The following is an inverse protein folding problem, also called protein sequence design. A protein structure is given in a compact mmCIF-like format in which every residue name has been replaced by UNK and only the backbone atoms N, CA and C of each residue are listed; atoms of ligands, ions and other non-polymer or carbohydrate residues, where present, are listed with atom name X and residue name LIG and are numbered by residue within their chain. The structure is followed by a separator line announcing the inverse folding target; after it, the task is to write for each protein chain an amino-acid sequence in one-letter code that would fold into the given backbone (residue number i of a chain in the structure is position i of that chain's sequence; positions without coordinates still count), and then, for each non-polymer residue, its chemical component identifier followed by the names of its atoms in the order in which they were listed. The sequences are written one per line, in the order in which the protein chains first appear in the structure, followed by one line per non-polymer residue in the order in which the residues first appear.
data_IF_620396000845
#
_entry.id   IF_620396000845
#
_cell.length_a   1.000
_cell.length_b   1.000
_cell.length_c   1.000
_cell.angle_alpha   90.00
_cell.angle_beta   90.00
_cell.angle_gamma   90.00
#
_symmetry.space_group_name_H-M   'P 1'
#
loop_
_entity.id
_entity.type
_entity.pdbx_description
1 polymer ?
#
# COMPACT_ATOMS: atom_id res chain seq x y z
N UNK A 1 55.20 -24.33 20.74
CA UNK A 1 54.72 -22.84 19.54
C UNK A 1 53.35 -23.28 18.49
N UNK A 2 53.54 -24.26 18.29
CA UNK A 2 52.22 -24.83 17.47
C UNK A 2 51.36 -24.71 17.91
N UNK A 3 50.88 -24.66 19.23
CA UNK A 3 49.88 -24.93 19.74
C UNK A 3 48.67 -23.86 20.25
N UNK A 4 50.07 -22.82 20.50
CA UNK A 4 49.37 -21.22 20.59
C UNK A 4 48.93 -20.65 19.25
N UNK A 5 49.49 -20.70 18.13
CA UNK A 5 48.90 -20.20 16.59
C UNK A 5 47.57 -20.82 16.33
N UNK A 6 47.33 -21.93 16.80
CA UNK A 6 46.60 -22.58 16.10
C UNK A 6 45.02 -21.91 17.15
N UNK A 7 45.03 -21.87 18.55
CA UNK A 7 43.97 -20.98 19.58
C UNK A 7 43.54 -19.72 19.10
N UNK A 8 44.80 -18.76 18.63
CA UNK A 8 44.73 -17.65 17.87
C UNK A 8 44.01 -17.52 16.43
N UNK A 9 44.04 -18.68 15.94
CA UNK A 9 43.57 -19.02 14.49
C UNK A 9 42.04 -19.06 14.74
N UNK A 10 41.94 -20.24 15.39
CA UNK A 10 40.44 -20.67 15.96
C UNK A 10 39.44 -19.00 16.34
N UNK A 11 40.26 -18.20 17.22
CA UNK A 11 39.19 -16.89 17.78
C UNK A 11 39.30 -16.01 16.73
N UNK A 12 39.91 -15.73 15.52
CA UNK A 12 40.29 -15.05 14.74
C UNK A 12 38.96 -15.21 13.73
N UNK A 13 38.92 -16.58 13.53
CA UNK A 13 37.50 -17.38 12.57
C UNK A 13 36.24 -16.91 13.45
N UNK A 14 36.32 -17.16 14.66
CA UNK A 14 34.94 -16.63 15.43
C UNK A 14 34.61 -15.42 15.45
N UNK A 15 35.47 -14.57 15.29
CA UNK A 15 34.91 -13.32 15.33
C UNK A 15 34.35 -12.70 13.84
N UNK A 16 34.57 -13.16 13.04
CA UNK A 16 34.09 -12.95 11.66
C UNK A 16 32.53 -13.05 11.55
N UNK A 17 32.32 -14.33 12.12
CA UNK A 17 30.59 -14.92 12.30
C UNK A 17 29.97 -13.50 12.70
N UNK A 18 30.48 -12.97 13.96
CA UNK A 18 29.06 -12.56 14.18
C UNK A 18 29.00 -10.60 13.84
N UNK A 19 29.51 -10.52 12.51
CA UNK A 19 28.96 -9.14 11.75
C UNK A 19 27.93 -9.15 10.72
N UNK A 20 27.07 -10.67 10.65
CA UNK A 20 26.31 -10.90 9.78
C UNK A 20 25.12 -10.26 10.13
N UNK A 21 24.94 -10.21 11.74
CA UNK A 21 23.50 -10.34 12.23
C UNK A 21 22.40 -8.87 12.11
N UNK A 22 23.56 -7.73 11.20
CA UNK A 22 23.17 -6.48 11.29
C UNK A 22 22.37 -6.29 10.14
N UNK A 23 22.06 -6.40 9.08
CA UNK A 23 21.88 -6.56 7.83
C UNK A 23 20.45 -6.86 7.69
N UNK A 24 19.84 -7.51 8.58
CA UNK A 24 18.44 -7.88 7.92
C UNK A 24 17.79 -7.16 8.58
N UNK A 25 17.52 -6.15 9.58
CA UNK A 25 16.63 -5.24 10.21
C UNK A 25 16.79 -3.92 9.02
N UNK A 26 17.10 -3.83 7.82
CA UNK A 26 17.50 -2.63 7.24
C UNK A 26 16.79 -2.74 5.53
N UNK A 27 16.28 -3.87 5.48
CA UNK A 27 16.00 -4.79 4.16
C UNK A 27 14.57 -4.53 3.57
N UNK A 28 14.22 -4.50 2.71
CA UNK A 28 12.38 -4.40 2.18
C UNK A 28 12.33 -5.99 2.58
N UNK A 29 10.89 -5.68 2.87
CA UNK A 29 9.98 -7.43 2.63
C UNK A 29 10.15 -7.58 0.89
N UNK A 30 9.69 -8.78 0.39
CA UNK A 30 8.68 -8.94 -0.50
C UNK A 30 7.35 -8.93 -0.51
N UNK A 31 6.78 -8.38 -1.13
CA UNK A 31 5.44 -8.29 -1.00
C UNK A 31 4.76 -9.75 -1.90
N UNK A 32 3.81 -9.92 -0.89
CA UNK A 32 2.96 -11.34 -1.52
C UNK A 32 1.38 -10.96 -1.82
N UNK A 33 1.05 -11.00 -2.92
CA UNK A 33 -0.35 -10.20 -3.50
C UNK A 33 -1.48 -11.15 -2.65
N UNK A 34 -1.23 -12.40 -2.17
CA UNK A 34 -2.22 -12.94 -2.36
C UNK A 34 -2.53 -12.87 -0.40
N UNK A 35 -1.34 -12.73 0.33
CA UNK A 35 -1.63 -12.41 1.36
C UNK A 35 -1.57 -11.03 2.43
N UNK A 36 -0.94 -9.40 1.35
CA UNK A 36 -0.55 -8.91 2.19
C UNK A 36 -1.74 -7.48 1.28
N UNK A 37 -2.01 -7.26 2.63
CA UNK A 37 -3.43 -6.14 3.12
C UNK A 37 -2.39 -5.18 3.02
N UNK A 38 -3.21 -3.89 2.50
CA UNK A 38 -3.10 -2.18 3.29
C UNK A 38 -3.26 -2.40 5.02
N UNK A 39 -2.07 -1.67 5.83
CA UNK A 39 -2.83 -1.42 7.07
C UNK A 39 -3.55 -0.23 7.23
N UNK A 40 -3.94 0.60 6.25
CA UNK A 40 -4.58 1.62 6.87
C UNK A 40 -6.13 1.00 5.47
N UNK A 41 -6.38 0.89 4.60
CA UNK A 41 -7.31 0.95 3.81
C UNK A 41 -8.06 -0.85 3.83
N UNK A 42 -7.07 -1.53 4.28
CA UNK A 42 -6.98 -3.22 4.28
C UNK A 42 -7.26 -3.66 2.62
N UNK A 43 -7.20 -2.89 1.79
CA UNK A 43 -7.00 -3.12 -0.17
C UNK A 43 -5.80 -4.37 0.11
N UNK A 44 -6.05 -5.36 -1.33
CA UNK A 44 -4.98 -5.75 -1.14
C UNK A 44 -3.51 -5.68 -2.39
N UNK A 45 -2.97 -5.54 -1.76
CA UNK A 45 -1.36 -5.13 -2.05
C UNK A 45 -0.57 -5.65 -3.05
N UNK A 46 -0.61 -5.16 -4.49
CA UNK A 46 0.28 -5.79 -5.74
C UNK A 46 1.58 -4.82 -5.70
N UNK A 47 2.34 -6.40 -6.32
CA UNK A 47 3.68 -5.80 -6.45
C UNK A 47 3.81 -5.18 -7.94
N UNK A 48 3.71 -4.06 -7.40
CA UNK A 48 3.86 -3.09 -8.12
C UNK A 48 4.69 -1.63 -7.78
N UNK A 49 4.91 -0.90 -8.81
CA UNK A 49 5.35 0.32 -8.30
C UNK A 49 4.96 1.26 -7.29
N UNK A 50 3.97 0.63 -6.24
CA UNK A 50 3.29 1.46 -5.77
C UNK A 50 3.40 1.09 -4.05
N UNK A 51 3.31 -0.13 -4.43
CA UNK A 51 3.83 -0.60 -2.92
C UNK A 51 4.87 -0.14 -2.12
N UNK A 52 4.83 -0.16 -0.70
CA UNK A 52 5.22 0.55 0.00
C UNK A 52 5.67 -0.03 1.70
N UNK A 53 6.36 -0.03 2.26
CA UNK A 53 6.56 -0.72 3.40
C UNK A 53 7.03 0.25 4.59
N UNK A 54 6.94 -0.08 5.80
CA UNK A 54 7.77 0.37 6.90
C UNK A 54 8.34 -0.47 7.73
N UNK A 55 9.18 -0.75 8.68
CA UNK A 55 9.31 -1.27 9.98
C UNK A 55 9.79 -0.60 11.08
N UNK A 56 9.45 -1.07 11.99
CA UNK A 56 9.63 -0.38 13.19
C UNK A 56 10.18 -0.78 14.09
N UNK A 57 10.92 0.05 15.16
CA UNK A 57 12.13 -0.92 16.16
C UNK A 57 11.95 -2.09 16.85
N UNK A 58 10.63 -1.94 16.89
CA UNK A 58 10.05 -3.14 17.38
C UNK A 58 10.34 -4.95 16.47
N UNK A 59 10.36 -4.62 15.37
CA UNK A 59 10.97 -5.20 14.29
C UNK A 59 9.54 -5.43 13.60
N UNK A 60 8.40 -5.36 13.88
CA UNK A 60 7.34 -4.91 12.94
C UNK A 60 7.20 -4.71 11.30
N UNK A 61 6.85 -4.95 10.34
CA UNK A 61 6.84 -4.45 9.27
C UNK A 61 4.99 -4.08 8.80
N UNK A 62 5.29 -3.02 8.43
CA UNK A 62 3.73 -2.82 8.02
C UNK A 62 4.06 -2.41 6.55
N UNK A 63 3.04 -2.94 5.49
CA UNK A 63 3.11 -2.78 4.36
C UNK A 63 1.95 -1.92 3.83
N UNK A 64 1.62 -1.31 2.12
CA UNK A 64 0.58 0.00 2.06
C UNK A 64 0.15 -0.38 0.92
N UNK A 65 -0.41 -0.07 0.05
CA UNK A 65 -0.70 0.09 -1.75
C UNK A 65 -0.31 1.26 -2.17
N UNK A 66 -0.40 2.31 -1.09
CA UNK A 66 0.00 3.48 -1.61
C UNK A 66 0.79 4.55 -0.95
N UNK A 67 1.77 5.72 -1.36
CA UNK A 67 2.42 5.98 0.01
C UNK A 67 1.65 7.24 0.64
N UNK A 68 0.62 7.75 0.27
CA UNK A 68 -0.60 8.13 1.53
C UNK A 68 -0.79 7.41 2.87
N UNK A 69 -1.37 5.85 2.14
CA UNK A 69 -1.65 5.06 3.35
C UNK A 69 -0.82 4.62 3.99
N UNK A 70 0.30 4.92 3.67
CA UNK A 70 1.39 5.13 4.54
C UNK A 70 2.05 6.24 5.11
N UNK A 71 1.82 7.79 5.08
CA UNK A 71 1.82 8.75 5.60
C UNK A 71 0.52 8.84 6.64
N UNK A 72 -0.52 8.26 6.30
CA UNK A 72 -2.04 8.10 7.31
C UNK A 72 -1.12 7.53 8.59
N UNK A 73 -0.77 6.31 8.27
CA UNK A 73 0.19 5.40 9.13
C UNK A 73 1.04 6.06 10.16
N UNK A 74 1.40 6.51 9.72
CA UNK A 74 2.47 7.43 10.47
C UNK A 74 2.16 8.93 11.32
N UNK A 75 0.82 9.06 10.90
CA UNK A 75 0.17 10.26 11.44
C UNK A 75 -0.67 9.47 12.25
N UNK A 76 -1.22 8.19 12.66
CA UNK A 76 -1.98 7.39 13.90
C UNK A 76 -1.04 6.93 14.52
N UNK A 77 0.30 6.58 14.37
CA UNK A 77 1.05 6.52 15.56
C UNK A 77 2.14 6.72 15.40
N UNK A 78 3.22 6.68 16.44
CA UNK A 78 4.43 7.30 17.05
C UNK A 78 5.35 7.36 15.44
N UNK A 79 5.67 8.07 15.78
CA UNK A 79 6.54 8.33 14.21
C UNK A 79 8.07 8.03 14.39
N UNK A 80 8.19 8.19 16.04
CA UNK A 80 9.35 7.56 16.51
C UNK A 80 9.87 6.30 16.69
N UNK A 81 8.74 5.30 16.64
CA UNK A 81 8.68 3.94 16.24
C UNK A 81 9.28 3.50 15.57
N UNK A 82 9.48 4.57 13.91
CA UNK A 82 9.90 3.88 12.87
C UNK A 82 11.46 3.39 12.73
N UNK A 83 11.90 2.64 12.18
CA UNK A 83 13.43 1.92 12.01
C UNK A 83 13.91 2.66 10.82
N UNK A 84 12.77 1.88 9.51
CA UNK A 84 13.33 2.52 8.06
C UNK A 84 12.31 2.43 7.24
N UNK A 85 11.85 3.22 6.21
CA UNK A 85 10.82 3.26 5.46
C UNK A 85 11.41 3.16 3.86
N UNK A 86 10.57 2.21 2.80
CA UNK A 86 11.27 1.97 1.59
C UNK A 86 9.47 2.36 0.89
N UNK A 87 9.88 2.51 -0.51
CA UNK A 87 9.19 3.18 -1.40
C UNK A 87 9.58 2.26 -2.49
N UNK A 88 8.96 1.94 -3.81
CA UNK A 88 9.01 1.35 -5.11
C UNK A 88 9.79 1.90 -6.34
N UNK A 89 11.00 2.08 -6.63
CA UNK A 89 11.44 3.01 -8.11
C UNK A 89 10.28 2.70 -9.24
N UNK A 90 9.71 3.53 -9.57
CA UNK A 90 8.87 3.44 -10.93
C UNK A 90 9.39 2.52 -12.10
N UNK A 91 10.44 3.04 -12.11
CA UNK A 91 10.39 2.19 -13.33
C UNK A 91 10.86 0.69 -13.32
N UNK A 92 11.30 -0.09 -12.20
CA UNK A 92 11.75 -1.13 -12.48
C UNK A 92 12.00 -1.82 -10.59
N UNK A 93 10.67 -1.34 -9.87
CA UNK A 93 10.55 -1.46 -8.78
C UNK A 93 11.09 -1.89 -8.08
N UNK A 94 12.50 -1.39 -7.55
CA UNK A 94 13.54 -1.59 -7.16
C UNK A 94 13.01 -1.26 -5.54
N UNK A 95 13.37 -1.67 -4.66
CA UNK A 95 13.43 -0.71 -3.41
C UNK A 95 13.84 -0.15 -3.09
N UNK A 96 13.72 1.18 -2.68
CA UNK A 96 14.26 2.51 -2.06
C UNK A 96 14.26 2.75 -1.22
N UNK A 97 15.31 2.96 0.34
CA UNK A 97 14.80 3.82 1.29
C UNK A 97 14.13 5.21 1.07
N UNK A 98 13.10 5.66 1.46
CA UNK A 98 12.29 6.31 1.51
C UNK A 98 13.04 7.74 1.39
N UNK A 99 13.87 8.35 2.53
CA UNK A 99 15.07 9.54 2.81
C UNK A 99 15.62 9.56 1.23
N UNK A 100 15.69 8.55 0.13
CA UNK A 100 16.76 8.79 -0.22
C UNK A 100 16.69 8.88 -1.67
N UNK A 101 15.03 8.21 -1.71
CA UNK A 101 13.91 8.69 -2.79
C UNK A 101 13.91 10.10 -3.44
N UNK A 102 14.01 10.18 -4.88
CA UNK A 102 12.65 11.60 -5.57
C UNK A 102 11.63 11.29 -5.94
N UNK A 103 10.22 11.73 -5.62
CA UNK A 103 9.35 12.33 -6.20
C UNK A 103 8.93 12.82 -6.85
N UNK A 104 7.78 12.43 -7.51
CA UNK A 104 6.93 13.55 -8.40
C UNK A 104 5.13 13.47 -8.09
N UNK A 105 4.77 14.58 -7.86
CA UNK A 105 3.36 14.46 -7.25
C UNK A 105 2.84 15.53 -8.47
N UNK A 106 1.53 14.82 -8.97
CA UNK A 106 0.43 15.75 -9.61
C UNK A 106 -0.54 15.20 -8.94
N UNK A 107 -2.16 15.54 -8.81
CA UNK A 107 -3.26 15.07 -8.33
C UNK A 107 -3.82 14.62 -9.38
N UNK A 108 -3.37 14.61 -10.91
CA UNK A 108 -3.84 14.44 -12.05
C UNK A 108 -3.46 12.93 -12.28
N UNK A 109 -2.14 12.29 -11.45
CA UNK A 109 -1.52 11.10 -11.72
C UNK A 109 -2.29 9.82 -10.64
N UNK A 110 -2.53 8.58 -11.34
CA UNK A 110 -3.38 7.60 -11.06
C UNK A 110 -2.34 6.98 -10.07
N UNK A 111 -2.88 6.48 -8.69
CA UNK A 111 -2.24 5.78 -7.68
C UNK A 111 -3.09 5.13 -7.26
N UNK A 112 -3.24 3.96 -6.26
CA UNK A 112 -4.31 3.14 -5.87
C UNK A 112 -5.03 3.90 -5.00
N UNK A 113 -4.91 5.11 -4.17
CA UNK A 113 -5.50 5.88 -3.18
C UNK A 113 -5.82 7.23 -3.80
N UNK A 114 -5.32 7.70 -5.05
CA UNK A 114 -5.12 8.51 -5.65
C UNK A 114 -5.01 10.19 -4.83
N UNK A 115 -3.86 9.73 -3.85
CA UNK A 115 -2.61 10.27 -3.75
C UNK A 115 -1.73 10.93 -4.80
N UNK A 116 -1.65 10.36 -6.05
CA UNK A 116 -0.63 10.89 -6.96
C UNK A 116 0.69 11.00 -7.03
N UNK A 117 1.12 10.43 -6.21
CA UNK A 117 3.00 10.56 -6.13
C UNK A 117 3.44 9.33 -6.60
N UNK A 118 4.89 9.44 -7.35
CA UNK A 118 5.45 8.69 -7.48
C UNK A 118 6.77 8.71 -7.01
N UNK A 119 7.36 7.15 -6.98
CA UNK A 119 8.84 7.67 -6.27
C UNK A 119 9.91 7.15 -7.56
N UNK A 120 10.98 7.04 -7.25
CA UNK A 120 12.00 7.25 -8.56
C UNK A 120 13.49 7.05 -7.83
N UNK A 121 14.32 6.57 -8.11
CA UNK A 121 15.73 6.33 -7.10
C UNK A 121 16.79 7.48 -7.77
N UNK A 122 16.47 7.83 -9.06
CA UNK A 122 17.23 8.59 -9.51
C UNK A 122 16.14 10.08 -9.94
N UNK A 123 17.10 11.30 -9.20
CA UNK A 123 16.36 12.20 -9.43
C UNK A 123 16.39 13.26 -11.00
N UNK A 124 17.15 12.34 -11.74
CA UNK A 124 16.88 12.48 -13.50
C UNK A 124 16.11 11.91 -13.96
N UNK A 125 15.94 11.02 -13.57
CA UNK A 125 14.74 10.19 -13.61
C UNK A 125 13.31 10.85 -13.59
N UNK A 126 13.08 10.97 -12.56
CA UNK A 126 11.95 11.83 -12.23
C UNK A 126 11.39 13.32 -12.65
N UNK A 127 12.76 14.03 -13.05
CA UNK A 127 12.93 15.06 -14.03
C UNK A 127 12.64 14.89 -14.89
N UNK A 128 13.27 13.73 -15.66
CA UNK A 128 12.66 13.13 -17.48
C UNK A 128 10.97 13.07 -17.00
N UNK A 129 10.78 12.04 -16.41
CA UNK A 129 9.15 11.99 -16.45
C UNK A 129 8.52 12.86 -16.28
N UNK A 130 8.46 13.71 -15.32
CA UNK A 130 7.77 14.92 -15.06
C UNK A 130 8.12 16.02 -16.38
N UNK A 131 8.93 16.12 -16.81
CA UNK A 131 9.02 16.93 -18.41
C UNK A 131 8.09 15.95 -19.30
N UNK A 132 8.11 14.60 -19.57
CA UNK A 132 7.48 13.48 -20.05
C UNK A 132 5.86 13.71 -20.27
N UNK A 133 5.63 14.04 -19.18
CA UNK A 133 3.96 14.04 -18.56
C UNK A 133 3.74 15.73 -19.09
N UNK A 134 5.03 16.43 -18.97
CA UNK A 134 4.54 18.28 -18.83
C UNK A 134 3.74 18.75 -17.72
N UNK A 135 3.57 17.72 -16.73
CA UNK A 135 3.08 17.85 -15.62
C UNK A 135 3.37 17.33 -13.85
N UNK A 136 3.77 17.40 -12.77
CA UNK A 136 4.44 16.51 -11.78
C UNK A 136 5.24 17.43 -11.48
N UNK A 137 5.51 18.10 -10.04
CA UNK A 137 6.36 18.60 -9.04
C UNK A 137 7.41 17.75 -8.79
N UNK A 138 8.45 17.50 -9.21
CA UNK A 138 9.82 17.23 -8.53
C UNK A 138 9.81 17.29 -7.14
N UNK A 139 9.93 16.50 -6.24
CA UNK A 139 9.87 16.75 -4.67
C UNK A 139 11.09 15.61 -3.75
N UNK A 140 11.70 16.12 -3.04
CA UNK A 140 11.83 15.37 -2.03
C UNK A 140 11.29 14.61 -0.97
N UNK A 141 11.80 13.68 -0.06
CA UNK A 141 11.65 13.25 1.21
C UNK A 141 10.79 14.52 1.76
N UNK A 142 11.92 15.25 2.69
CA UNK A 142 11.75 16.41 3.08
C UNK A 142 10.72 17.58 2.60
N UNK A 143 10.23 17.41 1.51
CA UNK A 143 9.31 18.34 0.94
C UNK A 143 7.79 17.20 1.35
N UNK A 144 7.81 16.32 0.74
CA UNK A 144 6.92 15.10 1.63
C UNK A 144 6.43 15.77 2.48
N UNK A 145 7.50 15.73 3.96
CA UNK A 145 6.93 15.83 5.05
C UNK A 145 6.19 17.46 5.25
N UNK A 146 5.91 18.04 4.43
CA UNK A 146 5.11 19.38 3.97
C UNK A 146 4.08 19.34 3.23
N UNK A 147 4.03 18.07 2.49
CA UNK A 147 3.00 17.91 1.69
C UNK A 147 1.43 17.90 2.05
N UNK A 148 0.45 18.41 1.68
CA UNK A 148 -0.87 18.68 2.63
C UNK A 148 -1.95 17.17 2.16
N UNK A 149 -1.12 15.98 1.30
CA UNK A 149 -1.61 14.73 1.03
C UNK A 149 -3.32 14.64 1.23
N UNK A 150 -3.44 15.15 -0.24
CA UNK A 150 -5.00 15.05 -0.09
C UNK A 150 -4.79 14.31 -1.49
N UNK A 151 -6.20 13.67 -1.49
CA UNK A 151 -6.49 12.49 -2.12
C UNK A 151 -7.31 13.29 -3.38
N UNK A 152 -6.85 12.87 -4.74
CA UNK A 152 -7.75 13.27 -5.75
C UNK A 152 -9.37 12.45 -5.94
N UNK A 153 -9.99 14.03 -5.65
CA UNK A 153 -11.44 13.73 -6.37
C UNK A 153 -12.12 13.37 -6.80
N UNK A 154 -11.18 13.92 -7.91
CA UNK A 154 -11.93 13.50 -9.10
C UNK A 154 -11.48 11.76 -9.78
N UNK A 155 -10.31 11.29 -8.85
CA UNK A 155 -9.93 10.00 -9.26
C UNK A 155 -10.55 9.31 -8.75
N UNK A 156 -11.36 9.01 -7.84
CA UNK A 156 -11.91 8.61 -6.89
C UNK A 156 -13.17 7.89 -7.62
N UNK A 157 -13.66 9.29 -8.07
CA UNK A 157 -15.11 9.26 -8.91
C UNK A 157 -14.96 8.41 -9.75
N UNK A 158 -13.65 7.68 -10.58
CA UNK A 158 -13.71 7.33 -11.41
C UNK A 158 -13.92 5.66 -11.49
N UNK A 159 -13.69 4.87 -10.33
CA UNK A 159 -13.39 3.51 -9.83
C UNK A 159 -14.93 3.50 -9.46
N UNK A 160 -16.25 4.03 -9.43
CA UNK A 160 -17.24 3.96 -8.38
C UNK A 160 -18.56 4.04 -9.93
N UNK A 161 -18.22 3.39 -11.05
CA UNK A 161 -19.70 3.11 -11.84
C UNK A 161 -19.71 1.38 -11.81
N UNK A 162 -20.10 1.32 -11.23
CA UNK A 162 -21.01 -0.16 -11.05
C UNK A 162 -22.45 0.89 -11.06
N UNK A 163 -23.18 0.99 -12.07
CA UNK A 163 -24.68 1.01 -11.99
C UNK A 163 -25.40 0.27 -11.49
N UNK A 164 -25.93 -0.08 -9.87
CA UNK A 164 -26.58 -0.88 -9.53
C UNK A 164 -27.61 0.33 -9.56
N UNK A 165 -28.08 0.80 -10.95
CA UNK A 165 -30.10 1.25 -10.93
C UNK A 165 -30.50 0.21 -10.95
N UNK A 166 -30.77 -0.05 -9.42
CA UNK A 166 -32.21 -0.70 -9.11
C UNK A 166 -33.39 0.30 -8.96
N UNK A 167 -34.42 0.31 -10.34
CA UNK A 167 -35.19 0.98 -10.56
C UNK A 167 -36.50 0.47 -9.05
N UNK A 168 -37.02 1.10 -8.25
CA UNK A 168 -38.60 0.41 -8.05
C UNK A 168 -39.30 0.72 -8.62
N UNK A 169 -40.11 -0.33 -9.71
CA UNK A 169 -41.24 -0.09 -10.46
C UNK A 169 -42.06 -0.05 -9.31
N UNK A 170 -42.87 0.87 -9.07
CA UNK A 170 -44.20 1.25 -8.63
C UNK A 170 -44.87 0.78 -9.43
N UNK A 171 -45.34 -0.18 -9.77
CA UNK A 171 -46.60 -0.87 -10.53
C UNK A 171 -47.88 -0.68 -9.79
N UNK A 172 -48.84 0.15 -9.23
CA UNK A 172 -50.11 -0.33 -8.80
C UNK A 172 -50.67 -0.85 -9.99
N UNK A 173 -51.83 -1.86 -9.54
CA UNK A 173 -53.23 -1.62 -10.04
C UNK A 173 -53.78 -2.27 -9.85
N UNK A 174 -55.11 -2.25 -9.01
CA UNK A 174 -56.37 -2.79 -8.85
C UNK A 174 -56.93 -3.99 -9.52
N UNK A 175 -57.07 -4.87 -9.55
CA UNK A 175 -58.68 -4.99 -9.49
C UNK A 175 -59.91 -5.95 -8.38
N UNK A 176 -60.92 -5.85 -7.87
CA UNK A 176 -61.60 -6.83 -7.44
C UNK A 176 -62.52 -7.95 -8.46
N UNK A 177 -62.37 -8.76 -7.73
CA UNK A 177 -63.95 -9.62 -7.61
C UNK A 177 -63.51 -11.14 -6.89
N UNK A 178 -64.27 -11.46 -6.13
CA UNK A 178 -65.41 -11.97 -5.94
C UNK A 178 -65.72 -13.90 -6.37
N UNK A 179 -66.15 -13.74 -4.64
CA UNK A 179 -66.75 -15.06 -5.08
C UNK A 179 -66.86 -16.52 -4.06
N UNK A 180 -67.77 -16.77 -3.64
CA UNK A 180 -68.07 -18.00 -2.92
C UNK A 180 -67.55 -19.33 -2.11
N UNK A 181 -67.04 -19.63 -1.45
CA UNK A 181 -68.36 -20.49 -0.59
C UNK A 181 -68.10 -21.70 -1.11
N UNK A 182 -68.04 -22.76 -0.50
CA UNK A 182 -68.43 -23.95 -0.30
C UNK A 182 -67.37 -25.14 0.16
N UNK A 183 -67.38 -25.73 0.65
CA UNK A 183 -68.29 -26.60 1.61
C UNK A 183 -67.27 -28.22 1.90
N UNK A 184 -67.39 -28.41 3.02
CA UNK A 184 -67.48 -29.45 3.78
C UNK A 184 -66.74 -30.96 3.33
N UNK A 185 -66.19 -31.59 4.38
CA UNK A 185 -65.91 -33.38 3.89
C UNK A 185 -65.10 -34.31 4.78
N UNK A 186 -64.78 -34.50 6.10
CA UNK A 186 -64.92 -35.23 6.67
C UNK A 186 -64.75 -36.54 6.45
N UNK A 187 -63.96 -37.13 7.54
CA UNK A 187 -64.05 -38.16 7.40
C UNK A 187 -62.26 -39.54 6.56
N UNK A 188 -61.39 -39.94 8.04
CA UNK A 188 -61.48 -40.74 8.81
C UNK A 188 -60.80 -41.94 8.71
N UNK A 189 -59.89 -42.42 9.57
CA UNK A 189 -59.48 -43.58 9.84
C UNK A 189 -58.26 -43.70 10.45
#
# INVERSE_FOLDING_TARGET
MKKTGLFLLSVLLIMTILSACGKAKDQAEPINEETDKCAICNMQIKDDAFAVQLKTKDGKTYKFDDLGCMNEWKGKNAADSIQVQFVRDYNNKEWIKYEDATYVYDPSFKSPMAYGIYSFKDKAEAQKFADSQKKGKVMTAADLGKHTWEQSKSMMNMGGSHDHSVTPEAGGDKDAHGGKAGDQGTHGK
#
